data_IF_860141872841
#
_entry.id   IF_860141872841
#
_cell.length_a   1.000
_cell.length_b   1.000
_cell.length_c   1.000
_cell.angle_alpha   90.00
_cell.angle_beta   90.00
_cell.angle_gamma   90.00
#
_symmetry.space_group_name_H-M   'P 1'
#
loop_
_entity.id
_entity.type
_entity.pdbx_description
1 polymer ?
#
# COMPACT_ATOMS: atom_id res chain seq x y z
N UNK A 1 3.25 -0.53 14.23
CA UNK A 1 1.94 -0.57 14.11
C UNK A 1 2.16 -1.89 13.10
N UNK A 2 1.36 -2.90 13.67
CA UNK A 2 1.60 -4.37 12.61
C UNK A 2 0.16 -4.05 11.57
N UNK A 3 0.17 -4.24 10.08
CA UNK A 3 -0.13 -4.54 9.38
C UNK A 3 -1.44 -5.29 9.34
N UNK A 4 -1.29 -6.37 10.10
CA UNK A 4 -2.32 -7.04 10.50
C UNK A 4 -3.80 -6.37 10.96
N UNK A 5 -3.38 -5.64 12.04
CA UNK A 5 -4.24 -5.42 13.23
C UNK A 5 -5.47 -4.26 12.72
N UNK A 6 -5.06 -3.63 10.75
CA UNK A 6 -5.71 -2.43 10.03
C UNK A 6 -6.89 -3.69 9.64
N UNK A 7 -6.61 -4.67 9.15
CA UNK A 7 -6.96 -5.91 7.77
C UNK A 7 -8.25 -6.38 8.94
N UNK A 8 -7.76 -6.66 10.13
CA UNK A 8 -9.09 -7.95 11.12
C UNK A 8 -8.96 -9.23 10.40
N UNK A 9 -7.63 -9.54 9.48
CA UNK A 9 -7.74 -10.91 9.01
C UNK A 9 -6.34 -10.82 8.21
N UNK A 10 -5.81 -11.86 8.22
CA UNK A 10 -4.45 -12.28 7.92
C UNK A 10 -4.17 -12.07 6.58
N UNK A 11 -3.19 -10.76 6.12
CA UNK A 11 -2.76 -11.27 4.62
C UNK A 11 -2.40 -12.14 3.68
N UNK A 12 -2.44 -12.52 3.13
CA UNK A 12 -1.69 -14.14 2.32
C UNK A 12 -0.63 -13.41 1.87
N UNK A 13 0.59 -14.42 2.22
CA UNK A 13 1.57 -14.63 2.15
C UNK A 13 2.00 -14.36 0.53
N UNK A 14 1.56 -15.29 -0.33
CA UNK A 14 1.47 -15.29 -1.80
C UNK A 14 0.89 -13.65 -2.43
N UNK A 15 -0.21 -12.92 -1.93
CA UNK A 15 -0.57 -11.65 -2.38
C UNK A 15 0.67 -10.49 -1.86
N UNK A 16 1.30 -10.71 -0.79
CA UNK A 16 2.26 -9.94 -0.51
C UNK A 16 3.71 -9.64 -1.13
N UNK A 17 3.99 -10.73 -1.54
CA UNK A 17 5.12 -11.17 -2.08
C UNK A 17 5.06 -10.94 -3.70
N UNK A 18 3.83 -10.71 -4.64
CA UNK A 18 3.23 -10.86 -5.65
C UNK A 18 3.25 -9.09 -5.89
N UNK A 19 3.25 -8.57 -4.83
CA UNK A 19 2.70 -7.20 -4.64
C UNK A 19 4.40 -6.35 -4.46
N UNK A 20 5.06 -6.95 -3.84
CA UNK A 20 6.32 -6.68 -3.65
C UNK A 20 7.37 -6.31 -5.39
N UNK A 21 6.94 -8.11 -5.60
CA UNK A 21 7.66 -7.88 -6.91
C UNK A 21 6.97 -6.83 -8.04
N UNK A 22 5.78 -7.32 -7.94
CA UNK A 22 5.54 -5.60 -9.20
C UNK A 22 5.99 -4.44 -8.53
N UNK A 23 5.93 -4.30 -7.47
CA UNK A 23 6.30 -2.27 -6.75
C UNK A 23 8.37 -2.72 -7.24
N UNK A 24 8.72 -3.58 -7.03
CA UNK A 24 10.47 -3.31 -7.47
C UNK A 24 10.09 -3.24 -8.95
N UNK A 25 9.65 -4.16 -9.67
CA UNK A 25 9.70 -3.96 -11.09
C UNK A 25 9.02 -2.60 -11.39
N UNK A 26 8.36 -2.18 -11.22
CA UNK A 26 7.74 -0.13 -11.22
C UNK A 26 8.71 0.79 -11.02
N UNK A 27 9.61 0.12 -10.35
CA UNK A 27 10.61 1.37 -9.66
C UNK A 27 10.44 1.94 -8.37
N UNK A 28 9.18 2.10 -7.43
CA UNK A 28 8.72 2.29 -6.38
C UNK A 28 9.64 1.96 -5.08
N UNK A 29 10.39 0.36 -5.50
CA UNK A 29 10.63 -0.02 -4.14
C UNK A 29 12.50 -0.70 -4.72
N UNK A 30 13.49 -0.60 -3.88
CA UNK A 30 14.65 -0.82 -4.19
C UNK A 30 15.11 -2.23 -3.26
N UNK A 31 15.31 -3.29 -3.73
CA UNK A 31 16.03 -4.53 -2.72
C UNK A 31 17.28 -4.37 -2.95
N UNK A 32 17.45 -4.89 -1.15
CA UNK A 32 18.91 -5.01 -0.68
C UNK A 32 18.93 -6.29 -0.20
N UNK A 33 20.42 -7.17 0.18
CA UNK A 33 20.19 -8.01 0.45
C UNK A 33 20.91 -8.07 1.79
N UNK A 34 20.76 -8.33 3.44
CA UNK A 34 21.02 -8.26 4.79
C UNK A 34 20.93 -9.57 5.01
N UNK A 35 22.26 -10.05 5.97
CA UNK A 35 22.28 -11.11 6.53
C UNK A 35 21.17 -12.24 5.94
N UNK A 36 21.69 -12.64 4.38
CA UNK A 36 20.46 -13.67 3.87
C UNK A 36 19.67 -13.40 3.21
N UNK A 37 18.86 -11.71 3.54
CA UNK A 37 17.79 -11.42 3.37
C UNK A 37 17.45 -10.70 2.56
N UNK A 38 16.49 -10.70 2.25
CA UNK A 38 15.89 -9.54 0.95
C UNK A 38 15.24 -8.51 2.00
N UNK A 39 15.92 -7.52 2.00
CA UNK A 39 14.86 -5.83 2.59
C UNK A 39 14.62 -5.33 1.01
N UNK A 40 13.72 -3.93 1.43
CA UNK A 40 13.24 -3.02 0.65
C UNK A 40 13.34 -1.90 1.06
N UNK A 41 13.72 -0.93 0.46
CA UNK A 41 13.78 0.50 0.66
C UNK A 41 13.06 1.11 -0.61
N UNK A 42 12.19 1.97 0.00
CA UNK A 42 11.17 2.99 -0.78
C UNK A 42 12.49 3.66 -1.69
N UNK A 43 11.92 4.13 -3.29
CA UNK A 43 12.71 4.94 -4.10
C UNK A 43 12.09 6.18 -3.99
N UNK A 44 12.75 7.39 -4.83
CA UNK A 44 11.96 8.38 -4.67
C UNK A 44 11.32 8.41 -5.45
N UNK A 45 10.79 8.24 -6.59
CA UNK A 45 9.96 8.09 -7.67
C UNK A 45 8.42 7.03 -6.84
N UNK A 46 9.48 6.11 -5.61
CA UNK A 46 8.00 5.30 -4.69
C UNK A 46 7.62 6.49 -3.72
N UNK A 47 8.49 7.32 -3.30
CA UNK A 47 7.66 7.80 -2.55
C UNK A 47 7.00 9.01 -2.99
N UNK A 48 6.77 9.39 -4.40
CA UNK A 48 6.13 10.22 -4.95
C UNK A 48 5.29 9.71 -5.41
N UNK A 49 5.01 8.73 -5.74
CA UNK A 49 4.05 7.39 -5.68
C UNK A 49 2.92 7.06 -4.86
N UNK A 50 3.37 7.04 -3.89
CA UNK A 50 2.57 6.47 -2.59
C UNK A 50 2.15 7.63 -1.91
N UNK A 51 2.89 9.22 -2.20
CA UNK A 51 1.75 10.53 -1.84
C UNK A 51 0.60 11.23 -2.59
N UNK A 52 0.98 10.86 -3.97
CA UNK A 52 -0.28 10.83 -4.84
C UNK A 52 -1.16 9.71 -4.81
N UNK A 53 -1.09 8.74 -4.07
CA UNK A 53 -1.84 7.83 -3.86
C UNK A 53 -2.53 8.18 -2.49
N UNK A 54 -2.10 8.78 -1.67
CA UNK A 54 -2.89 9.63 0.04
C UNK A 54 -4.18 10.40 -0.72
N UNK A 55 -4.06 11.11 -1.99
CA UNK A 55 -4.72 11.87 -2.20
C UNK A 55 -6.10 11.20 -3.29
N UNK A 56 -5.62 9.94 -4.07
CA UNK A 56 -6.42 9.15 -4.43
C UNK A 56 -7.39 8.30 -3.14
N UNK A 57 -6.59 7.77 -2.44
CA UNK A 57 -7.91 8.09 -0.83
C UNK A 57 -8.18 8.72 -0.19
N UNK A 58 -7.78 9.83 0.13
CA UNK A 58 -8.83 11.02 0.24
C UNK A 58 -10.11 10.50 -0.42
N UNK A 59 -9.96 11.12 -1.53
CA UNK A 59 -10.94 11.12 -2.74
C UNK A 59 -12.02 10.12 -2.35
N UNK A 60 -11.18 8.71 -2.68
CA UNK A 60 -12.40 7.10 -2.76
C UNK A 60 -13.46 7.55 -1.00
N UNK A 61 -12.35 8.29 0.11
CA UNK A 61 -12.77 8.03 1.55
C UNK A 61 -14.34 9.31 1.98
N UNK A 62 -14.03 10.54 0.77
CA UNK A 62 -15.07 11.30 0.73
C UNK A 62 -16.45 11.12 -0.47
N UNK A 63 -16.13 10.05 -1.29
CA UNK A 63 -17.31 9.87 -2.16
C UNK A 63 -17.92 8.61 -1.11
N UNK A 64 -17.42 7.90 -0.75
CA UNK A 64 -17.84 6.85 0.33
C UNK A 64 -18.55 7.10 1.42
N UNK A 65 -18.13 8.39 1.85
CA UNK A 65 -19.08 9.21 3.12
C UNK A 65 -20.06 9.76 2.50
N UNK A 66 -19.94 10.57 1.12
CA UNK A 66 -21.44 10.95 0.50
C UNK A 66 -22.65 10.16 -0.15
N UNK A 67 -21.66 8.88 -0.02
CA UNK A 67 -22.58 7.79 -0.58
C UNK A 67 -23.76 6.94 0.84
N UNK A 68 -23.16 7.04 1.63
CA UNK A 68 -23.11 6.77 3.42
C UNK A 68 -24.36 7.94 3.69
N UNK A 69 -23.84 8.63 3.52
CA UNK A 69 -25.16 9.73 4.24
C UNK A 69 -26.19 10.09 3.27
N UNK A 70 -26.25 9.78 2.23
CA UNK A 70 -27.44 9.30 0.96
C UNK A 70 -28.41 9.16 1.29
N UNK A 71 -27.60 7.87 1.87
CA UNK A 71 -28.53 6.13 2.63
C UNK A 71 -28.84 6.46 4.34
N UNK A 72 -28.83 7.73 4.66
CA UNK A 72 -29.10 7.83 5.86
C UNK A 72 -30.16 8.66 6.23
N UNK A 73 -30.11 9.84 5.47
CA UNK A 73 -30.98 10.58 4.80
C UNK A 73 -32.40 10.03 4.83
#
# INVERSE_FOLDING_TARGET
>A
MKVEGLHKKRIPHGVMYTTLKRMVRNGILSPYMKDGKTYYTVTEDGKLFLRNHLHILANADEIIREILEYYKS
#
